data_IF_608538660231
#
_entry.id   IF_608538660231
#
_cell.length_a   1.000
_cell.length_b   1.000
_cell.length_c   1.000
_cell.angle_alpha   90.00
_cell.angle_beta   90.00
_cell.angle_gamma   90.00
#
_symmetry.space_group_name_H-M   'P 1'
#
loop_
_entity.id
_entity.type
_entity.pdbx_description
1 polymer ?
#
# COMPACT_ATOMS: atom_id res chain seq x y z
N UNK A 1 -19.62 3.42 43.18
CA UNK A 1 -18.49 2.54 42.75
C UNK A 1 -18.78 2.19 41.30
N UNK A 2 -17.43 2.51 40.53
CA UNK A 2 -17.50 1.75 39.85
C UNK A 2 -17.53 0.38 39.19
N UNK A 3 -18.17 -0.30 38.17
CA UNK A 3 -18.20 -1.24 38.45
C UNK A 3 -17.64 -1.67 36.98
N UNK A 4 -16.29 -2.72 37.63
CA UNK A 4 -15.84 -3.38 36.68
C UNK A 4 -15.94 -4.23 35.77
N UNK A 5 -15.67 -3.75 34.50
CA UNK A 5 -15.95 -4.10 33.40
C UNK A 5 -15.17 -5.89 34.01
N UNK A 6 -16.37 -7.06 34.20
CA UNK A 6 -15.55 -8.25 34.32
C UNK A 6 -15.10 -8.37 32.48
N UNK A 7 -14.16 -8.05 32.75
CA UNK A 7 -12.58 -8.85 31.81
C UNK A 7 -12.67 -10.08 32.23
N UNK A 8 -12.31 -11.10 31.16
CA UNK A 8 -11.76 -12.49 31.91
C UNK A 8 -10.04 -12.06 31.90
N UNK A 9 -9.67 -13.16 33.01
CA UNK A 9 -8.12 -13.13 33.49
C UNK A 9 -6.98 -13.58 32.10
N UNK A 10 -7.52 -14.26 31.65
CA UNK A 10 -7.39 -14.27 30.39
C UNK A 10 -7.04 -13.28 29.37
N UNK A 11 -7.67 -12.61 29.22
CA UNK A 11 -7.69 -11.30 28.44
C UNK A 11 -6.92 -10.26 28.86
N UNK A 12 -6.76 -10.44 30.53
CA UNK A 12 -5.69 -9.40 31.24
C UNK A 12 -4.81 -9.87 31.05
N UNK A 13 -4.07 -10.90 30.86
CA UNK A 13 -2.68 -11.57 30.70
C UNK A 13 -2.48 -11.16 29.64
N UNK A 14 -3.03 -11.13 28.35
CA UNK A 14 -2.85 -10.94 26.93
C UNK A 14 -2.40 -9.12 26.81
N UNK A 15 -3.34 -8.68 27.31
CA UNK A 15 -3.21 -7.04 27.36
C UNK A 15 -1.85 -6.81 28.04
N UNK A 16 -1.06 -7.46 28.66
CA UNK A 16 0.26 -7.14 29.15
C UNK A 16 1.48 -7.44 28.41
N UNK A 17 1.26 -8.53 27.33
CA UNK A 17 2.22 -9.21 26.42
C UNK A 17 2.03 -8.77 24.62
N UNK A 18 0.78 -7.52 24.86
CA UNK A 18 1.27 -6.54 23.35
C UNK A 18 2.11 -5.53 23.37
N UNK A 19 2.98 -5.71 22.16
CA UNK A 19 4.05 -5.22 21.44
C UNK A 19 3.63 -3.61 20.67
N UNK A 20 4.63 -2.81 21.23
CA UNK A 20 4.32 -1.75 20.74
C UNK A 20 4.68 -1.38 18.87
N UNK A 21 4.55 -1.89 18.30
CA UNK A 21 4.66 -2.03 16.97
C UNK A 21 3.37 -1.86 16.54
N UNK A 22 3.08 -2.01 14.80
CA UNK A 22 2.36 -2.06 14.03
C UNK A 22 1.73 -3.30 13.91
N UNK A 23 0.63 -3.47 13.63
CA UNK A 23 0.12 -4.39 12.84
C UNK A 23 -1.68 -4.90 13.40
N UNK A 24 -2.35 -6.09 13.18
CA UNK A 24 -3.82 -6.26 13.13
C UNK A 24 -3.87 -6.92 14.74
N UNK A 25 -4.86 -5.94 15.15
CA UNK A 25 -5.83 -7.33 16.43
C UNK A 25 -6.99 -7.60 15.59
N UNK A 26 -7.52 -9.12 16.45
CA UNK A 26 -8.66 -9.77 16.42
C UNK A 26 -9.26 -9.73 17.70
N UNK A 27 -10.08 -9.71 17.90
CA UNK A 27 -11.10 -9.99 18.75
C UNK A 27 -11.91 -11.64 18.66
N UNK A 28 -11.71 -12.37 19.64
CA UNK A 28 -12.92 -13.19 20.02
C UNK A 28 -13.93 -13.73 20.22
N UNK A 29 -14.99 -14.33 20.00
CA UNK A 29 -16.09 -14.85 21.41
C UNK A 29 -15.73 -15.56 21.96
N UNK A 30 -16.60 -16.47 22.92
CA UNK A 30 -16.45 -17.82 23.29
C UNK A 30 -16.08 -18.85 22.38
N UNK A 31 -17.18 -18.73 21.55
CA UNK A 31 -16.68 -20.31 20.14
C UNK A 31 -15.36 -19.61 19.25
N UNK A 32 -14.69 -18.89 20.00
CA UNK A 32 -13.75 -18.67 18.78
C UNK A 32 -14.14 -17.98 17.80
N UNK A 33 -15.39 -17.41 17.54
CA UNK A 33 -15.54 -17.10 16.46
C UNK A 33 -14.77 -15.54 16.66
N UNK A 34 -14.85 -14.95 15.33
CA UNK A 34 -13.97 -13.30 14.91
C UNK A 34 -15.26 -12.16 15.14
N UNK A 35 -14.86 -11.55 16.05
CA UNK A 35 -16.18 -10.49 16.79
C UNK A 35 -15.60 -9.21 15.63
N UNK A 36 -14.28 -8.65 16.19
CA UNK A 36 -13.88 -7.41 15.52
C UNK A 36 -12.45 -7.96 14.94
N UNK A 37 -12.31 -7.46 13.76
CA UNK A 37 -10.62 -6.96 13.86
C UNK A 37 -10.10 -5.12 13.22
N UNK A 38 -9.20 -4.86 13.91
CA UNK A 38 -8.25 -3.57 13.37
C UNK A 38 -7.01 -3.40 13.11
N UNK A 39 -6.71 -2.38 12.94
CA UNK A 39 -5.25 -1.86 12.80
C UNK A 39 -4.66 -0.57 14.04
N UNK A 40 -3.28 -1.06 13.95
CA UNK A 40 -2.93 -0.06 15.09
C UNK A 40 -1.90 0.66 14.97
N UNK A 41 -1.15 1.22 14.84
CA UNK A 41 0.80 1.76 14.48
C UNK A 41 1.12 1.33 15.86
N UNK A 42 0.37 1.23 17.16
CA UNK A 42 1.32 0.36 18.48
C UNK A 42 -0.20 -0.38 18.70
N UNK A 43 -0.05 -1.42 18.73
CA UNK A 43 -0.80 -2.96 19.28
C UNK A 43 -0.85 -2.32 20.74
N UNK A 44 0.02 -2.00 21.39
CA UNK A 44 -0.43 -1.88 22.93
C UNK A 44 -1.05 -1.04 23.29
N UNK A 45 -0.87 0.33 22.82
CA UNK A 45 -1.82 1.74 22.91
C UNK A 45 -3.29 1.34 22.45
N UNK A 46 -3.43 0.60 21.26
CA UNK A 46 -4.67 0.75 20.37
C UNK A 46 -5.57 -0.39 21.63
N UNK A 47 -4.91 -1.57 21.48
CA UNK A 47 -5.35 -3.03 22.50
C UNK A 47 -5.94 -2.13 23.78
N UNK A 48 -5.32 -1.77 24.56
CA UNK A 48 -5.31 -1.66 25.68
C UNK A 48 -6.38 0.09 25.93
N UNK A 49 -6.78 0.78 24.93
CA UNK A 49 -7.74 1.60 25.26
C UNK A 49 -8.92 1.39 24.88
N UNK A 50 -9.17 0.25 24.38
CA UNK A 50 -10.63 -0.36 24.53
C UNK A 50 -10.97 -1.45 25.95
N UNK A 51 -10.02 -1.10 26.57
CA UNK A 51 -10.06 -1.87 28.16
C UNK A 51 -10.12 -1.44 29.27
N UNK A 52 -9.69 0.49 29.14
CA UNK A 52 -9.80 1.37 30.12
C UNK A 52 -11.17 1.76 30.88
N UNK A 53 -10.94 1.45 31.82
CA UNK A 53 -12.35 1.94 32.88
C UNK A 53 -12.77 3.59 32.68
N UNK A 54 -11.86 4.14 32.15
CA UNK A 54 -12.00 5.50 31.67
C UNK A 54 -12.68 5.81 30.10
N UNK A 55 -12.51 4.90 29.36
CA UNK A 55 -12.64 4.62 28.13
C UNK A 55 -14.10 4.75 28.07
N UNK A 56 -14.28 6.06 27.40
CA UNK A 56 -15.93 6.02 26.89
C UNK A 56 -16.55 5.95 25.88
N UNK A 57 -16.85 4.81 25.34
CA UNK A 57 -17.06 4.06 23.97
C UNK A 57 -18.54 4.16 23.97
N UNK A 58 -18.69 4.03 22.38
CA UNK A 58 -20.30 3.90 21.83
C UNK A 58 -20.97 2.70 22.04
N UNK A 59 -22.38 2.58 22.14
CA UNK A 59 -23.23 1.76 22.67
C UNK A 59 -22.37 -0.09 21.81
N UNK A 60 -22.12 0.18 20.84
CA UNK A 60 -21.59 -0.48 19.56
C UNK A 60 -20.49 -1.45 20.55
N UNK A 61 -19.35 -0.50 20.54
CA UNK A 61 -17.69 -0.73 21.01
C UNK A 61 -18.08 -1.37 22.87
N UNK A 62 -19.45 -1.17 23.12
CA UNK A 62 -18.96 -1.40 24.44
C UNK A 62 -19.51 -2.64 24.39
N UNK A 63 -20.54 -3.01 23.83
CA UNK A 63 -21.04 -4.29 23.22
C UNK A 63 -19.95 -5.60 23.09
N UNK A 64 -19.06 -5.19 21.79
CA UNK A 64 -17.74 -5.94 21.24
C UNK A 64 -17.18 -6.16 22.50
N UNK A 65 -16.74 -5.19 23.79
CA UNK A 65 -16.08 -5.56 24.41
C UNK A 65 -16.59 -6.32 25.57
N UNK A 66 -17.47 -6.63 25.74
CA UNK A 66 -18.20 -7.63 26.56
C UNK A 66 -18.35 -9.10 26.18
N UNK A 67 -18.02 -8.63 25.11
CA UNK A 67 -18.29 -10.18 24.27
C UNK A 67 -16.65 -10.78 24.26
N UNK A 68 -15.51 -9.95 24.32
CA UNK A 68 -14.53 -10.78 24.04
C UNK A 68 -14.37 -11.90 25.04
N UNK A 69 -13.62 -12.30 24.44
CA UNK A 69 -13.11 -13.48 24.98
C UNK A 69 -11.48 -14.31 25.20
N UNK A 70 -11.52 -13.58 24.13
CA UNK A 70 -9.57 -13.61 23.35
C UNK A 70 -9.12 -12.87 22.61
N UNK A 71 -8.17 -12.65 22.85
CA UNK A 71 -7.46 -10.90 21.68
C UNK A 71 -6.21 -12.08 21.28
N UNK A 72 -5.99 -11.95 19.74
CA UNK A 72 -4.96 -12.15 18.73
C UNK A 72 -4.47 -10.86 18.31
N UNK A 73 -3.01 -11.10 17.89
CA UNK A 73 -2.70 -9.92 17.05
C UNK A 73 -1.68 -10.72 15.91
N UNK A 74 -1.43 -9.86 14.97
CA UNK A 74 -0.42 -10.31 13.95
C UNK A 74 0.90 -8.76 13.71
N UNK A 75 2.02 -9.08 14.02
CA UNK A 75 2.81 -8.11 14.03
C UNK A 75 3.65 -7.95 12.35
N UNK A 76 3.68 -6.88 11.92
CA UNK A 76 4.09 -6.38 10.82
C UNK A 76 5.13 -5.57 10.73
N UNK A 77 5.63 -5.06 9.52
CA UNK A 77 6.86 -3.93 9.28
C UNK A 77 6.66 -2.71 9.06
N UNK A 78 4.91 -2.63 8.85
CA UNK A 78 5.04 -1.49 8.43
C UNK A 78 3.07 -1.35 8.52
N UNK A 79 2.81 0.15 8.70
CA UNK A 79 1.20 0.53 9.01
C UNK A 79 0.53 0.39 7.80
N UNK A 80 1.32 0.25 6.59
CA UNK A 80 1.06 0.12 5.34
C UNK A 80 0.73 -1.53 5.14
N UNK A 81 1.25 -2.58 5.64
CA UNK A 81 1.38 -3.98 6.00
C UNK A 81 0.01 -4.33 7.07
N UNK A 82 -0.37 -3.73 8.11
CA UNK A 82 -1.40 -3.27 9.46
C UNK A 82 -3.01 -3.00 8.11
N UNK A 83 -2.86 -2.76 6.95
CA UNK A 83 -3.83 -1.63 6.49
C UNK A 83 -4.19 -2.88 5.55
N UNK A 84 -3.35 -3.28 5.14
CA UNK A 84 -3.75 -4.89 4.25
C UNK A 84 -3.71 -5.73 4.68
N UNK A 85 -3.34 -6.14 5.95
CA UNK A 85 -3.30 -7.57 6.81
C UNK A 85 -4.93 -7.33 7.24
N UNK A 86 -5.38 -5.73 8.07
CA UNK A 86 -6.62 -5.85 8.01
C UNK A 86 -7.66 -6.33 7.46
N UNK A 87 -7.84 -5.71 6.18
CA UNK A 87 -8.98 -5.37 5.13
C UNK A 87 -9.29 -7.20 5.09
N UNK A 88 -7.44 -7.72 4.38
CA UNK A 88 -7.95 -9.43 3.92
C UNK A 88 -8.57 -10.04 5.13
N UNK A 89 -8.05 -9.90 6.21
CA UNK A 89 -8.70 -10.65 7.46
C UNK A 89 -10.42 -10.12 7.64
N UNK A 90 -10.38 -9.13 7.30
CA UNK A 90 -12.00 -8.68 7.30
C UNK A 90 -12.95 -9.36 6.46
N UNK A 91 -12.35 -9.09 5.38
CA UNK A 91 -12.69 -9.94 4.08
C UNK A 91 -12.95 -11.24 4.20
N UNK A 92 -12.03 -12.01 4.68
CA UNK A 92 -12.11 -13.79 5.71
C UNK A 92 -12.80 -13.92 6.40
N UNK A 93 -13.13 -13.43 7.34
CA UNK A 93 -13.91 -13.53 8.35
C UNK A 93 -15.27 -12.61 8.61
N UNK A 94 -15.28 -11.61 7.89
CA UNK A 94 -16.81 -10.96 7.49
C UNK A 94 -17.03 -10.50 9.29
N UNK A 95 -15.96 -9.81 10.20
CA UNK A 95 -16.51 -9.43 11.46
C UNK A 95 -17.70 -8.77 11.80
N UNK A 96 -18.94 -9.17 12.91
CA UNK A 96 -20.24 -8.48 12.79
C UNK A 96 -20.38 -7.31 13.32
N UNK A 97 -18.94 -6.83 14.00
CA UNK A 97 -18.29 -5.94 14.52
C UNK A 97 -17.80 -4.53 13.95
N UNK A 98 -17.13 -5.46 12.75
CA UNK A 98 -16.91 -4.45 11.23
C UNK A 98 -17.67 -3.22 10.87
N UNK A 99 -17.67 -2.50 10.41
CA UNK A 99 -19.04 -1.55 9.45
C UNK A 99 -18.21 -2.23 8.32
N UNK A 100 -18.99 -3.18 7.21
CA UNK A 100 -19.38 -3.39 5.94
C UNK A 100 -18.71 -2.45 5.36
N UNK A 101 -17.71 -2.65 4.67
CA UNK A 101 -17.29 -1.21 3.96
C UNK A 101 -18.06 -1.76 2.79
N UNK A 102 -19.39 -0.78 2.52
CA UNK A 102 -19.53 -0.46 0.95
C UNK A 102 -18.96 -0.38 -0.28
N UNK A 103 -17.48 0.10 -0.05
CA UNK A 103 -16.56 0.40 -1.03
C UNK A 103 -15.63 -1.22 -1.23
N UNK A 104 -15.71 -1.97 -2.11
CA UNK A 104 -14.86 -2.73 -2.89
C UNK A 104 -13.78 -2.23 -3.25
N UNK A 105 -13.34 -0.88 -2.72
CA UNK A 105 -12.13 -0.28 -3.16
C UNK A 105 -11.13 -1.31 -2.60
N UNK A 106 -10.25 -2.37 -3.63
CA UNK A 106 -9.53 -2.63 -3.32
C UNK A 106 -7.78 -1.48 -3.16
N UNK A 107 -7.43 -1.96 -2.43
CA UNK A 107 -6.23 -0.93 -2.25
C UNK A 107 -5.36 -0.50 -3.54
N UNK A 108 -5.14 1.19 -4.48
CA UNK A 108 -4.49 1.39 -5.16
C UNK A 108 -2.86 0.27 -4.86
N UNK A 109 -2.51 0.25 -6.40
CA UNK A 109 -0.65 -0.23 -6.57
C UNK A 109 -0.69 0.39 -7.75
N UNK A 110 0.45 0.53 -7.87
CA UNK A 110 1.43 0.95 -9.35
C UNK A 110 1.94 -0.72 -10.08
N UNK A 111 1.21 -0.74 -11.26
CA UNK A 111 1.54 -1.88 -12.17
C UNK A 111 2.73 -1.72 -13.35
N UNK A 112 3.52 -2.67 -13.43
CA UNK A 112 4.51 -2.67 -14.56
C UNK A 112 3.97 -4.04 -15.52
N UNK A 113 3.57 -3.45 -16.25
CA UNK A 113 2.59 -5.07 -17.42
C UNK A 113 3.30 -5.30 -18.16
N UNK A 114 3.49 -6.92 -18.38
CA UNK A 114 4.50 -7.76 -18.98
C UNK A 114 3.96 -7.79 -20.31
N UNK A 115 4.88 -6.54 -21.12
CA UNK A 115 4.71 -6.45 -22.87
C UNK A 115 6.04 -5.92 -23.51
N UNK A 116 6.48 -5.54 -24.58
CA UNK A 116 7.59 -5.25 -25.11
C UNK A 116 8.19 -3.99 -24.57
N UNK A 117 7.07 -2.91 -24.28
CA UNK A 117 7.24 -1.81 -23.66
C UNK A 117 6.35 -1.61 -22.99
N UNK A 118 6.81 -2.43 -21.97
CA UNK A 118 5.92 -1.88 -20.61
C UNK A 118 5.45 -0.90 -19.88
N UNK A 119 4.19 -0.57 -19.65
CA UNK A 119 3.36 0.30 -19.09
C UNK A 119 3.55 0.41 -17.57
N UNK A 120 3.97 1.68 -16.99
CA UNK A 120 3.25 1.65 -15.43
C UNK A 120 2.55 2.51 -15.14
N UNK A 121 0.91 1.80 -14.68
CA UNK A 121 -0.18 2.42 -14.56
C UNK A 121 -0.51 2.18 -13.38
N UNK A 122 -1.16 2.67 -12.97
CA UNK A 122 -2.42 2.56 -11.80
C UNK A 122 -3.31 1.69 -11.68
N UNK A 123 -3.53 0.34 -10.68
CA UNK A 123 -4.57 -0.50 -10.79
C UNK A 123 -5.20 -0.39 -9.27
N UNK A 124 -6.01 -0.87 -9.00
CA UNK A 124 -6.70 -1.73 -8.10
C UNK A 124 -7.04 -3.48 -7.56
N UNK A 125 -6.59 -3.70 -8.84
CA UNK A 125 -6.67 -5.41 -9.26
C UNK A 125 -5.05 -5.88 -9.42
N UNK A 126 -4.71 -6.95 -8.78
CA UNK A 126 -3.60 -7.38 -8.34
C UNK A 126 -4.17 -9.22 -8.98
N UNK A 127 -3.55 -9.05 -10.30
CA UNK A 127 -4.00 -10.42 -10.81
C UNK A 127 -2.88 -11.53 -10.90
N UNK A 128 -3.04 -12.90 -11.21
CA UNK A 128 -1.87 -13.72 -11.71
C UNK A 128 -1.31 -13.30 -12.79
N UNK A 129 -0.78 -12.76 -12.93
CA UNK A 129 0.16 -12.78 -14.35
C UNK A 129 1.46 -12.16 -14.23
N UNK A 130 2.05 -12.02 -15.32
CA UNK A 130 3.46 -12.07 -15.06
C UNK A 130 4.15 -10.54 -15.11
N UNK A 131 2.62 -9.37 -14.81
CA UNK A 131 3.29 -7.68 -14.40
C UNK A 131 3.45 -7.90 -12.96
N UNK A 132 4.33 -6.80 -13.01
CA UNK A 132 4.55 -6.49 -11.54
C UNK A 132 4.11 -5.45 -10.72
N UNK A 133 3.29 -5.41 -9.54
CA UNK A 133 2.54 -5.16 -8.70
C UNK A 133 3.34 -3.97 -7.41
N UNK A 134 2.98 -3.14 -7.49
CA UNK A 134 3.95 -2.40 -6.25
C UNK A 134 3.23 -1.52 -5.30
N UNK A 135 3.15 -1.45 -3.69
CA UNK A 135 2.44 -1.12 -2.92
C UNK A 135 2.20 -2.27 -2.03
N UNK A 136 0.66 -1.68 -1.65
CA UNK A 136 -0.32 -1.17 -1.47
C UNK A 136 0.05 0.08 -0.94
N UNK A 137 -0.56 1.26 -1.91
CA UNK A 137 -0.49 3.12 -0.98
C UNK A 137 -1.61 3.39 -0.41
N UNK A 138 -1.21 3.87 0.37
CA UNK A 138 -2.44 4.03 1.64
C UNK A 138 -3.55 5.08 0.92
N UNK A 139 -3.37 5.99 -0.60
CA UNK A 139 -4.60 6.67 -0.95
C UNK A 139 -4.34 6.22 -2.72
N UNK A 140 -5.55 6.82 -3.60
CA UNK A 140 -5.37 6.62 -5.03
C UNK A 140 -4.54 8.36 -5.50
N UNK A 141 -4.42 8.96 -4.54
CA UNK A 141 -3.68 10.39 -4.81
C UNK A 141 -2.02 9.83 -4.68
N UNK A 142 -1.79 9.50 -3.42
CA UNK A 142 -0.38 8.98 -3.51
C UNK A 142 0.10 8.22 -4.63
N UNK A 143 -0.68 7.24 -5.16
CA UNK A 143 0.02 6.53 -6.71
C UNK A 143 0.31 7.41 -7.79
N UNK A 144 -1.22 8.68 -7.69
CA UNK A 144 -1.35 9.69 -8.87
C UNK A 144 0.12 10.60 -8.71
N UNK A 145 0.48 10.78 -7.54
CA UNK A 145 1.51 11.66 -7.59
C UNK A 145 2.83 11.00 -7.72
N UNK A 146 2.92 9.87 -7.25
CA UNK A 146 4.03 9.22 -7.74
C UNK A 146 4.29 8.67 -9.24
N UNK A 147 3.07 8.42 -9.94
CA UNK A 147 3.33 8.34 -11.82
C UNK A 147 3.63 9.80 -12.43
N UNK A 148 3.27 10.55 -11.86
CA UNK A 148 3.52 12.14 -12.05
C UNK A 148 5.13 12.12 -12.32
N UNK A 149 5.61 11.84 -10.69
CA UNK A 149 6.85 11.71 -10.64
C UNK A 149 7.99 11.16 -11.65
N UNK A 150 7.24 9.52 -11.82
CA UNK A 150 8.03 8.86 -12.37
C UNK A 150 8.14 8.81 -13.97
N UNK A 151 6.83 10.27 -14.65
CA UNK A 151 6.91 10.49 -16.06
C UNK A 151 7.13 11.95 -15.93
N UNK A 152 7.91 12.28 -14.98
CA UNK A 152 8.56 13.47 -14.96
C UNK A 152 10.89 13.33 -15.69
N UNK A 153 10.95 11.86 -14.60
CA UNK A 153 11.96 11.59 -14.43
C UNK A 153 12.41 10.50 -14.97
N UNK A 154 11.73 9.63 -15.50
CA UNK A 154 12.18 8.95 -16.95
C UNK A 154 10.99 9.00 -18.05
N UNK A 155 11.58 8.54 -19.18
CA UNK A 155 10.73 8.20 -20.74
C UNK A 155 10.14 7.38 -20.99
N UNK A 156 9.26 7.09 -19.93
CA UNK A 156 7.89 6.07 -20.07
C UNK A 156 7.04 6.24 -20.97
N UNK A 157 5.96 5.74 -20.88
CA UNK A 157 5.13 5.90 -21.91
C UNK A 157 3.61 6.51 -21.12
N UNK A 158 3.91 7.86 -20.77
CA UNK A 158 2.35 8.48 -19.91
C UNK A 158 0.98 8.13 -20.45
N UNK A 159 0.84 8.06 -21.93
CA UNK A 159 -0.38 7.77 -22.77
C UNK A 159 -1.23 6.79 -22.25
N UNK A 160 -0.46 6.02 -21.49
CA UNK A 160 -1.23 4.40 -21.44
C UNK A 160 -1.30 3.39 -22.57
N UNK A 161 -1.18 4.30 -24.39
CA UNK A 161 -1.20 3.52 -24.93
C UNK A 161 -0.18 2.23 -24.99
N UNK A 162 -0.96 0.85 -25.12
CA UNK A 162 0.20 -0.27 -25.38
C UNK A 162 0.34 -0.42 -26.74
N UNK A 163 2.06 -0.85 -27.18
CA UNK A 163 2.42 -0.54 -28.47
C UNK A 163 1.95 -1.45 -29.29
N UNK A 164 1.60 -1.60 -30.52
CA UNK A 164 0.85 -2.36 -31.18
C UNK A 164 2.00 -3.57 -32.08
N UNK A 165 3.17 -3.42 -32.02
CA UNK A 165 4.09 -4.30 -32.82
C UNK A 165 4.74 -3.24 -33.94
N UNK A 166 4.09 -2.34 -34.39
CA UNK A 166 3.99 -1.44 -35.53
C UNK A 166 4.52 0.15 -35.56
N UNK A 167 5.17 0.64 -35.88
CA UNK A 167 5.24 2.29 -36.06
C UNK A 167 4.32 2.86 -36.87
N UNK A 168 3.47 3.05 -36.24
CA UNK A 168 1.74 3.09 -36.61
C UNK A 168 1.50 4.79 -36.63
N UNK A 169 2.20 5.77 -36.04
CA UNK A 169 2.61 7.38 -35.77
C UNK A 169 3.35 7.96 -36.05
N UNK A 170 3.68 9.22 -36.29
CA UNK A 170 4.18 10.25 -35.92
C UNK A 170 4.39 10.78 -34.30
N UNK A 171 6.03 10.57 -34.12
CA UNK A 171 6.52 10.83 -32.87
C UNK A 171 5.14 12.11 -32.25
N UNK A 172 4.41 12.06 -31.30
CA UNK A 172 3.93 13.03 -30.34
C UNK A 172 4.99 13.60 -29.08
N UNK A 173 4.17 15.12 -28.60
CA UNK A 173 4.40 16.12 -27.66
C UNK A 173 5.88 15.31 -26.94
N UNK A 174 5.16 14.11 -26.25
CA UNK A 174 5.77 13.27 -25.16
C UNK A 174 7.32 12.80 -25.22
N UNK A 175 7.73 12.73 -26.57
CA UNK A 175 8.94 12.38 -27.50
C UNK A 175 9.74 13.75 -27.48
N UNK A 176 8.70 14.90 -28.45
CA UNK A 176 9.69 16.04 -28.26
C UNK A 176 10.50 16.19 -27.22
N UNK A 177 9.80 16.62 -25.91
CA UNK A 177 10.27 16.73 -24.72
C UNK A 177 10.91 15.58 -23.62
N UNK A 178 10.94 14.54 -24.40
CA UNK A 178 12.15 13.53 -23.75
C UNK A 178 11.05 12.72 -22.61
N UNK A 179 9.86 12.74 -22.68
CA UNK A 179 9.56 12.28 -21.50
C UNK A 179 8.85 10.86 -21.78
N UNK A 180 9.16 10.53 -23.05
CA UNK A 180 8.67 9.05 -23.66
C UNK A 180 9.82 8.77 -24.84
N UNK A 181 10.24 7.99 -25.02
CA UNK A 181 11.17 7.14 -26.00
C UNK A 181 10.05 6.73 -27.32
N UNK A 182 9.38 6.82 -27.43
CA UNK A 182 8.21 6.68 -28.87
C UNK A 182 8.24 5.91 -29.00
N UNK A 183 8.09 3.96 -28.43
CA UNK A 183 7.79 3.45 -28.99
C UNK A 183 7.14 2.90 -30.33
N UNK A 184 5.43 3.59 -29.82
CA UNK A 184 4.72 3.89 -31.21
C UNK A 184 4.99 4.83 -32.32
N UNK A 185 6.07 5.71 -32.53
CA UNK A 185 7.01 5.70 -33.59
C UNK A 185 8.09 4.85 -34.03
N UNK A 186 8.17 4.13 -33.63
CA UNK A 186 9.16 2.94 -33.85
C UNK A 186 10.67 4.09 -33.54
N UNK A 187 10.51 4.73 -32.27
CA UNK A 187 11.83 5.46 -32.58
C UNK A 187 12.33 4.75 -30.92
N UNK A 188 11.93 4.13 -29.89
CA UNK A 188 12.55 3.15 -28.98
C UNK A 188 12.94 2.16 -29.40
N UNK A 189 13.95 1.63 -28.42
CA UNK A 189 15.20 -0.19 -28.27
C UNK A 189 14.67 -0.10 -27.39
N UNK A 190 14.15 -1.32 -27.60
CA UNK A 190 13.60 -2.33 -26.05
C UNK A 190 15.06 -2.49 -25.17
N UNK A 191 15.92 -2.51 -25.06
CA UNK A 191 17.16 -2.67 -24.44
C UNK A 191 17.43 -1.49 -23.11
N UNK A 192 17.05 -0.06 -24.05
CA UNK A 192 17.15 1.16 -23.22
C UNK A 192 16.05 1.10 -22.82
N UNK A 193 15.21 0.77 -23.28
CA UNK A 193 13.36 0.90 -22.36
C UNK A 193 13.65 0.00 -21.35
N UNK A 194 14.04 -1.09 -20.86
CA UNK A 194 14.55 -1.95 -20.14
C UNK A 194 15.41 -1.94 -19.37
N UNK A 195 16.42 -0.99 -19.71
CA UNK A 195 16.98 -0.29 -18.52
C UNK A 195 16.74 0.62 -17.35
N UNK A 196 15.56 1.92 -18.59
CA UNK A 196 14.93 2.58 -17.87
C UNK A 196 13.87 2.04 -16.64
N UNK A 197 13.11 0.77 -17.15
CA UNK A 197 12.70 0.26 -16.56
C UNK A 197 13.03 -0.54 -15.11
N UNK A 198 14.63 -0.64 -15.25
CA UNK A 198 15.13 -1.46 -13.97
C UNK A 198 15.34 0.11 -12.89
N UNK A 199 15.47 1.02 -13.68
CA UNK A 199 15.51 2.10 -12.35
C UNK A 199 14.22 2.44 -11.68
N UNK A 200 13.17 1.98 -12.30
CA UNK A 200 11.98 2.59 -11.80
C UNK A 200 11.21 1.60 -10.94
N UNK A 201 11.98 0.19 -11.58
CA UNK A 201 11.32 -0.97 -10.51
C UNK A 201 12.60 -0.98 -9.11
N UNK A 202 13.67 -0.34 -9.43
CA UNK A 202 14.50 0.43 -8.27
C UNK A 202 13.69 1.39 -7.11
N UNK A 203 13.21 2.25 -7.79
CA UNK A 203 12.39 3.71 -7.26
C UNK A 203 11.31 3.10 -6.44
N UNK A 204 10.41 2.39 -6.89
CA UNK A 204 9.30 1.68 -6.27
C UNK A 204 9.41 0.68 -5.49
N UNK A 205 10.51 -0.35 -5.22
CA UNK A 205 11.01 -0.74 -4.14
C UNK A 205 11.67 -0.52 -2.94
N UNK A 206 11.27 1.12 -2.86
CA UNK A 206 11.46 1.82 -2.03
C UNK A 206 13.19 1.81 -1.18
N UNK A 207 14.06 1.57 -2.27
CA UNK A 207 15.29 2.25 -2.24
C UNK A 207 15.19 3.88 -2.33
N UNK A 208 14.18 4.38 -1.68
CA UNK A 208 13.94 6.22 -1.70
C UNK A 208 15.49 6.98 -1.49
N UNK A 209 16.45 6.48 -0.55
CA UNK A 209 17.87 7.47 -0.24
C UNK A 209 18.51 6.74 -1.63
N UNK A 210 18.92 5.99 -2.04
CA UNK A 210 20.16 5.54 -3.19
C UNK A 210 19.96 6.64 -4.64
N UNK A 211 18.27 6.91 -5.08
CA UNK A 211 17.89 7.55 -6.10
C UNK A 211 17.70 8.93 -5.89
N UNK A 212 17.72 9.37 -4.76
CA UNK A 212 17.35 10.56 -4.60
C UNK A 212 19.11 11.62 -4.31
N UNK A 213 20.16 10.53 -3.70
CA UNK A 213 21.21 10.58 -3.84
C UNK A 213 21.71 10.47 -5.64
N UNK A 214 21.92 9.41 -6.40
CA UNK A 214 22.15 9.68 -7.45
C UNK A 214 21.56 10.87 -8.38
N UNK A 215 19.96 11.19 -8.06
CA UNK A 215 19.38 12.19 -8.72
C UNK A 215 20.29 13.83 -8.43
N UNK A 216 20.08 13.93 -7.64
CA UNK A 216 21.45 15.02 -6.78
C UNK A 216 22.67 15.35 -7.30
N UNK A 217 23.09 14.02 -7.29
CA UNK A 217 24.46 13.39 -8.35
C UNK A 217 24.56 13.92 -9.66
N UNK A 218 23.65 13.98 -10.38
CA UNK A 218 23.53 13.80 -11.48
C UNK A 218 22.85 15.05 -11.60
N UNK A 219 21.95 16.17 -10.61
CA UNK A 219 21.97 17.04 -11.03
C UNK A 219 22.75 18.38 -10.68
N UNK A 220 23.89 18.23 -9.69
CA UNK A 220 25.36 18.64 -9.72
C UNK A 220 25.94 18.46 -10.30
N UNK A 221 26.29 16.93 -10.80
CA UNK A 221 27.32 17.15 -12.39
C UNK A 221 26.44 17.80 -13.16
N UNK A 222 25.79 18.36 -13.64
CA UNK A 222 24.81 18.76 -15.05
C UNK A 222 24.84 20.55 -14.72
N UNK A 223 25.20 20.58 -13.21
CA UNK A 223 25.29 22.29 -13.00
C UNK A 223 26.95 22.36 -13.03
N UNK A 224 27.40 21.43 -12.99
CA UNK A 224 29.10 21.99 -13.28
C UNK A 224 29.24 21.83 -14.17
N UNK A 225 28.48 21.28 -15.27
CA UNK A 225 28.99 20.94 -16.73
C UNK A 225 28.32 22.22 -18.02
N UNK A 226 27.96 23.59 -17.09
CA UNK A 226 27.19 24.43 -17.53
C UNK A 226 28.14 25.91 -16.93
N UNK A 227 28.72 25.58 -16.21
CA UNK A 227 30.17 26.72 -15.87
C UNK A 227 31.44 26.76 -16.64
#
# INVERSE_FOLDING_TARGET
>A
MARRRKITEKVEEKLKLLPGQPGCYIYKGEDGHVLYVGKAISLKNRVRSYFQDSAKHGPRIERLVSKVREIEWIVVDSEVEALVLECNLIKQHRPPYNVRLRDDKTYPYITITDEDFPRVLFTRRVRRDKAKYFGPYTSAFAVRDTLQILHKVFPLIPCGKSWTGKAVQRPCLYYHIGQCLGPCAGLAERTEYGEILKKVEHFLNGKEEAIADDLKREMMAAAEDLD
#
